data_IF_723682122622
#
_entry.id   IF_723682122622
#
_cell.length_a   1.000
_cell.length_b   1.000
_cell.length_c   1.000
_cell.angle_alpha   90.00
_cell.angle_beta   90.00
_cell.angle_gamma   90.00
#
_symmetry.space_group_name_H-M   'P 1'
#
loop_
_entity.id
_entity.type
_entity.pdbx_description
1 polymer ?
#
# COMPACT_ATOMS: atom_id res chain seq x y z
N UNK A 1 17.24 -22.96 -0.02
CA UNK A 1 16.95 -22.60 -1.15
C UNK A 1 17.14 -21.38 -0.97
N UNK A 2 17.21 -20.36 -1.82
CA UNK A 2 16.92 -18.90 -1.86
C UNK A 2 15.58 -18.08 -1.57
N UNK A 3 15.69 -17.57 -0.52
CA UNK A 3 14.34 -16.89 -0.43
C UNK A 3 14.18 -15.76 -1.20
N UNK A 4 13.63 -15.72 -2.38
CA UNK A 4 13.71 -14.81 -3.66
C UNK A 4 12.48 -13.82 -2.75
N UNK A 5 13.01 -13.00 -2.14
CA UNK A 5 12.00 -11.61 -1.56
C UNK A 5 11.21 -11.08 -2.46
N UNK A 6 9.78 -11.45 -2.27
CA UNK A 6 8.87 -10.68 -3.35
C UNK A 6 9.02 -9.03 -2.91
N UNK A 7 9.68 -8.37 -3.61
CA UNK A 7 9.94 -6.96 -3.59
C UNK A 7 8.07 -6.17 -3.45
N UNK A 8 7.85 -4.97 -2.82
CA UNK A 8 6.63 -4.76 -3.14
C UNK A 8 6.86 -3.71 -4.06
N UNK A 9 5.71 -3.47 -5.07
CA UNK A 9 5.74 -2.35 -6.16
C UNK A 9 4.89 -0.94 -5.59
N UNK A 10 6.28 0.30 -5.45
CA UNK A 10 5.66 1.69 -5.61
C UNK A 10 4.58 1.86 -6.77
N UNK A 11 3.06 2.19 -5.74
CA UNK A 11 2.34 2.68 -6.86
C UNK A 11 1.43 3.84 -6.37
N UNK A 12 1.34 4.24 -7.00
CA UNK A 12 0.06 5.93 -6.83
C UNK A 12 -1.75 5.68 -6.74
N UNK A 13 -2.49 6.03 -6.06
CA UNK A 13 -3.51 5.56 -5.64
C UNK A 13 -4.27 5.70 -6.96
N UNK A 14 -3.81 6.61 -8.08
CA UNK A 14 -4.56 6.90 -8.77
C UNK A 14 -3.97 6.26 -10.41
N UNK A 15 -2.89 5.31 -9.96
CA UNK A 15 -2.66 4.01 -11.12
C UNK A 15 -2.61 2.83 -10.93
N UNK A 16 -3.84 2.77 -9.65
CA UNK A 16 -4.09 1.19 -9.50
C UNK A 16 -4.65 1.01 -10.59
N UNK A 17 -4.96 -0.08 -10.72
CA UNK A 17 -5.70 -1.41 -12.39
C UNK A 17 -5.57 -2.53 -11.51
N UNK A 18 -7.06 -3.37 -12.39
CA UNK A 18 -7.00 -4.72 -12.58
C UNK A 18 -5.80 -5.16 -13.04
N UNK A 19 -4.86 -5.21 -13.39
CA UNK A 19 -3.47 -5.57 -13.91
C UNK A 19 -2.52 -5.96 -12.43
N UNK A 20 -3.08 -4.75 -11.81
CA UNK A 20 -2.19 -5.16 -10.12
C UNK A 20 -2.50 -6.31 -9.25
N UNK A 21 -3.94 -6.60 -9.60
CA UNK A 21 -4.29 -7.41 -8.90
C UNK A 21 -3.13 -8.95 -8.55
N UNK A 22 -3.03 -9.34 -7.47
CA UNK A 22 -2.17 -10.77 -7.02
C UNK A 22 -0.79 -9.87 -6.97
N UNK A 23 -0.84 -8.75 -7.63
CA UNK A 23 0.66 -8.15 -6.87
C UNK A 23 0.67 -7.31 -5.48
N UNK A 24 2.62 -7.54 -4.85
CA UNK A 24 2.31 -7.08 -3.82
C UNK A 24 2.46 -5.57 -4.14
N UNK A 25 1.94 -4.35 -3.19
CA UNK A 25 2.27 -3.23 -3.57
C UNK A 25 2.55 -2.48 -2.15
N UNK A 26 3.02 -1.31 -2.86
CA UNK A 26 3.16 -0.10 -1.79
C UNK A 26 2.67 1.01 -2.46
N UNK A 27 1.73 1.47 -1.28
CA UNK A 27 0.96 2.34 -1.47
C UNK A 27 1.03 3.68 -0.49
N UNK A 28 0.66 4.89 -0.63
CA UNK A 28 1.29 6.16 0.12
C UNK A 28 -0.42 7.02 -0.14
N UNK A 29 -0.71 7.00 1.10
CA UNK A 29 -2.14 8.29 0.82
C UNK A 29 -2.83 8.64 2.63
N UNK A 30 -3.89 9.34 2.55
CA UNK A 30 -4.31 10.12 4.02
C UNK A 30 -5.34 9.07 3.82
N UNK A 31 -5.16 8.77 5.48
CA UNK A 31 -6.56 8.09 6.06
C UNK A 31 -7.67 8.36 6.29
N UNK A 32 -8.29 8.63 5.56
CA UNK A 32 -9.90 9.20 6.01
C UNK A 32 -10.63 8.70 7.23
N UNK A 33 -11.06 7.56 7.71
CA UNK A 33 -11.26 6.78 7.90
C UNK A 33 -10.71 5.63 8.22
N UNK A 34 -11.17 4.81 9.60
CA UNK A 34 -11.01 3.19 10.16
C UNK A 34 -12.08 2.69 10.92
N UNK A 35 -12.76 2.11 10.61
CA UNK A 35 -13.57 1.30 11.01
C UNK A 35 -13.26 -0.01 12.08
N UNK A 36 -13.54 -0.14 13.02
CA UNK A 36 -13.05 -0.89 13.75
C UNK A 36 -13.80 -2.43 13.73
N UNK A 37 -14.85 -2.56 13.52
CA UNK A 37 -15.58 -3.26 13.52
C UNK A 37 -15.30 -4.12 12.36
N UNK A 38 -15.12 -3.90 11.00
CA UNK A 38 -14.91 -4.25 9.93
C UNK A 38 -13.48 -4.52 9.67
N UNK A 39 -12.54 -3.68 10.19
CA UNK A 39 -11.19 -3.57 10.08
C UNK A 39 -10.70 -2.95 8.84
N UNK A 40 -11.55 -2.16 8.25
CA UNK A 40 -11.70 -1.39 6.82
C UNK A 40 -10.76 0.13 6.87
N UNK A 41 -9.95 0.00 6.12
CA UNK A 41 -9.52 1.73 5.96
C UNK A 41 -9.94 2.18 4.97
N UNK A 42 -10.32 3.86 5.07
CA UNK A 42 -10.59 4.14 3.81
C UNK A 42 -9.46 5.01 3.27
N UNK A 43 -8.38 4.87 2.30
CA UNK A 43 -7.16 5.39 1.70
C UNK A 43 -7.33 6.50 0.72
N UNK A 44 -6.70 7.80 1.05
CA UNK A 44 -7.31 8.56 0.14
C UNK A 44 -5.56 9.41 -0.44
N UNK A 45 -5.90 9.58 -2.28
CA UNK A 45 -4.71 10.63 -2.46
C UNK A 45 -5.86 11.48 -3.70
N UNK A 46 -5.64 12.83 -3.64
CA UNK A 46 -6.15 13.44 -4.54
C UNK A 46 -7.54 13.00 -4.22
N UNK A 47 -8.32 12.65 -5.89
CA UNK A 47 -9.15 12.08 -5.67
C UNK A 47 -9.73 10.65 -5.65
N UNK A 48 -8.36 9.74 -5.42
CA UNK A 48 -8.88 8.55 -5.76
C UNK A 48 -8.65 8.03 -4.23
N UNK A 49 -9.48 6.27 -4.22
CA UNK A 49 -9.40 5.75 -2.88
C UNK A 49 -9.37 4.62 -3.08
N UNK A 50 -8.83 3.54 -1.40
CA UNK A 50 -8.68 2.79 -2.03
C UNK A 50 -9.06 2.23 -0.67
N UNK A 51 -10.01 1.02 -0.62
CA UNK A 51 -10.46 0.31 0.17
C UNK A 51 -8.61 -0.67 0.99
N UNK A 52 -8.76 -0.68 2.33
CA UNK A 52 -7.80 -1.32 2.60
C UNK A 52 -8.27 -2.29 3.95
N UNK A 53 -8.05 -3.31 4.07
CA UNK A 53 -7.97 -4.59 4.82
C UNK A 53 -7.03 -4.86 5.52
N UNK A 54 -7.25 -3.75 6.84
CA UNK A 54 -5.97 -4.18 8.07
C UNK A 54 -6.20 -5.10 8.99
N UNK A 55 -6.98 -6.22 8.91
CA UNK A 55 -7.19 -6.90 10.00
C UNK A 55 -5.73 -8.03 10.26
N UNK A 56 -4.84 -7.95 9.51
CA UNK A 56 -3.57 -8.54 10.04
C UNK A 56 -2.73 -7.57 10.41
N UNK A 57 -2.86 -6.15 10.71
CA UNK A 57 -2.31 -4.93 10.90
C UNK A 57 -2.76 -4.74 12.40
N UNK A 58 -3.56 -5.43 13.13
CA UNK A 58 -4.45 -4.73 14.11
C UNK A 58 -4.62 -5.74 14.73
N UNK A 59 -4.52 -5.94 15.77
CA UNK A 59 -4.35 -7.19 16.81
C UNK A 59 -5.41 -7.05 17.48
N UNK A 60 -6.63 -7.97 17.40
CA UNK A 60 -8.20 -7.79 17.43
C UNK A 60 -8.31 -8.13 19.46
N UNK A 61 -6.87 -9.09 20.37
CA UNK A 61 -7.25 -9.71 21.04
C UNK A 61 -6.41 -8.81 22.41
N UNK A 62 -6.27 -8.07 22.07
CA UNK A 62 -5.29 -6.55 22.77
C UNK A 62 -6.36 -5.87 23.97
N UNK A 63 -7.14 -6.43 24.74
CA UNK A 63 -7.74 -5.44 25.29
C UNK A 63 -7.26 -4.01 26.17
N UNK A 64 -6.58 -3.91 26.17
CA UNK A 64 -5.52 -2.56 27.01
C UNK A 64 -4.86 -1.30 26.18
N UNK A 65 -5.07 -0.44 26.40
CA UNK A 65 -4.51 1.03 25.95
C UNK A 65 -3.56 1.15 26.30
N UNK A 66 -2.96 0.38 27.19
CA UNK A 66 -1.47 0.71 27.56
C UNK A 66 -0.32 -0.28 26.96
N UNK A 67 -1.11 -1.45 26.20
CA UNK A 67 0.03 -2.24 25.07
C UNK A 67 0.19 -1.50 24.13
N UNK A 68 -0.75 -1.00 23.47
CA UNK A 68 -1.22 -0.26 22.32
C UNK A 68 -0.13 0.57 21.43
N UNK A 69 1.24 0.74 22.49
CA UNK A 69 2.40 1.71 22.03
C UNK A 69 2.99 1.56 21.26
N UNK A 70 3.39 0.05 20.82
CA UNK A 70 3.57 -0.20 19.76
C UNK A 70 3.01 -0.73 18.89
N UNK A 71 2.96 0.43 17.68
CA UNK A 71 2.47 0.57 16.18
C UNK A 71 1.25 0.53 15.51
N UNK A 72 0.47 0.70 16.58
CA UNK A 72 -0.99 1.11 16.13
C UNK A 72 -1.69 2.36 16.17
N UNK A 73 -0.66 3.59 16.32
CA UNK A 73 -0.86 4.48 16.72
C UNK A 73 -1.50 5.15 15.04
N UNK A 74 -1.46 4.88 13.98
CA UNK A 74 -1.61 5.32 13.08
C UNK A 74 -3.20 4.72 12.43
N UNK A 75 -3.86 4.06 13.60
CA UNK A 75 -5.46 3.50 13.92
C UNK A 75 -6.28 4.92 14.11
N UNK A 76 -5.43 5.56 15.19
CA UNK A 76 -6.42 6.69 15.87
C UNK A 76 -6.09 7.87 15.30
N UNK A 77 -4.84 8.06 14.57
CA UNK A 77 -4.72 9.29 14.01
C UNK A 77 -5.60 9.31 12.32
N UNK A 78 -6.55 9.88 12.36
CA UNK A 78 -7.51 10.22 11.50
C UNK A 78 -6.77 11.58 10.74
N UNK A 79 -6.64 11.44 9.09
CA UNK A 79 -6.32 12.55 8.24
C UNK A 79 -4.98 12.35 7.85
N UNK A 80 -3.93 11.04 8.87
CA UNK A 80 -2.47 11.19 8.63
C UNK A 80 -2.49 10.62 7.66
N UNK A 81 -0.85 10.76 6.66
CA UNK A 81 -0.77 9.78 5.89
C UNK A 81 0.13 8.56 6.33
N UNK A 82 -0.09 7.62 5.88
CA UNK A 82 0.15 6.19 5.82
C UNK A 82 0.95 5.67 4.81
N UNK A 83 2.12 4.78 4.61
CA UNK A 83 2.10 3.42 4.01
C UNK A 83 1.62 2.46 4.30
N UNK A 84 0.64 1.86 3.21
CA UNK A 84 0.52 0.83 3.24
C UNK A 84 1.08 -0.14 2.59
N UNK A 85 1.51 -1.59 2.83
CA UNK A 85 2.63 -2.20 2.11
C UNK A 85 0.93 -3.74 2.47
N UNK A 86 1.16 -4.59 1.29
CA UNK A 86 -0.18 -5.42 1.01
C UNK A 86 -0.26 -5.69 -0.37
N UNK A 87 -1.09 -6.94 -0.40
CA UNK A 87 -1.20 -7.58 -1.59
C UNK A 87 -3.11 -7.02 -1.93
N UNK A 88 -2.64 -6.67 -3.36
CA UNK A 88 -3.98 -5.80 -4.17
C UNK A 88 -4.97 -6.97 -4.48
N UNK A 89 -6.12 -7.14 -4.22
CA UNK A 89 -7.01 -8.58 -4.36
C UNK A 89 -8.52 -7.47 -4.89
N UNK A 90 -9.24 -8.26 -5.46
CA UNK A 90 -10.28 -8.39 -6.06
C UNK A 90 -11.36 -9.10 -5.17
N UNK A 91 -12.19 -8.20 -4.82
CA UNK A 91 -13.40 -9.25 -4.04
C UNK A 91 -14.89 -9.18 -4.59
N UNK A 92 -15.04 -10.47 -5.04
CA UNK A 92 -16.24 -10.55 -5.78
C UNK A 92 -18.17 -10.58 -4.77
N UNK A 93 -17.85 -9.78 -3.49
CA UNK A 93 -18.81 -8.89 -2.71
C UNK A 93 -18.19 -7.60 -2.39
N UNK A 94 -19.06 -6.68 -2.96
CA UNK A 94 -18.47 -5.48 -2.51
C UNK A 94 -18.48 -5.25 -1.21
N UNK A 95 -17.17 -4.86 -0.27
CA UNK A 95 -17.10 -4.42 0.98
C UNK A 95 -17.65 -2.96 1.07
N UNK A 96 -18.16 -3.10 2.56
CA UNK A 96 -19.03 -1.82 3.11
C UNK A 96 -18.07 -0.59 2.84
N UNK A 97 -18.09 0.50 2.51
CA UNK A 97 -17.58 1.65 2.22
C UNK A 97 -17.31 2.19 4.01
N UNK A 98 -16.54 2.11 4.72
CA UNK A 98 -16.08 3.25 6.10
C UNK A 98 -16.99 4.71 5.72
N UNK A 99 -17.87 4.52 6.84
CA UNK A 99 -19.00 6.38 6.61
C UNK A 99 -18.03 7.42 6.68
N UNK A 100 -17.92 8.34 5.60
CA UNK A 100 -17.04 9.49 5.43
C UNK A 100 -17.69 10.49 6.49
N UNK A 101 -17.27 11.67 7.07
CA UNK A 101 -17.49 12.53 7.60
C UNK A 101 -18.30 13.56 6.42
N UNK A 102 -19.61 13.76 6.72
CA UNK A 102 -20.71 14.39 5.90
C UNK A 102 -20.35 15.81 5.25
N UNK A 103 -19.26 16.62 5.67
CA UNK A 103 -18.45 17.19 5.17
C UNK A 103 -17.54 16.90 4.18
N UNK A 104 -17.09 16.32 3.42
CA UNK A 104 -16.25 15.56 2.62
C UNK A 104 -16.97 15.34 1.35
N UNK A 105 -16.26 15.79 0.27
CA UNK A 105 -16.46 15.04 -0.65
C UNK A 105 -16.46 13.75 -1.15
N UNK A 106 -17.04 12.71 -1.55
CA UNK A 106 -16.63 11.51 -1.50
C UNK A 106 -16.07 11.26 -2.82
N UNK A 107 -14.50 10.20 -2.34
CA UNK A 107 -13.48 9.62 -3.25
C UNK A 107 -14.05 9.17 -4.40
N UNK A 108 -13.26 9.03 -5.34
CA UNK A 108 -13.68 7.86 -6.42
C UNK A 108 -12.75 6.82 -6.35
N UNK A 109 -13.79 5.49 -6.14
CA UNK A 109 -13.58 4.50 -5.13
C UNK A 109 -14.05 3.51 -5.72
N UNK A 110 -12.98 2.63 -6.34
CA UNK A 110 -13.76 0.91 -6.81
C UNK A 110 -13.96 0.18 -5.44
N UNK A 111 -15.21 -0.39 -5.25
CA UNK A 111 -15.30 -1.14 -3.85
C UNK A 111 -15.08 -2.45 -4.06
N UNK A 112 -14.56 -2.94 -5.70
CA UNK A 112 -14.46 -4.56 -6.35
C UNK A 112 -12.87 -4.80 -5.77
N UNK A 113 -11.91 -3.52 -5.62
CA UNK A 113 -10.64 -3.59 -5.18
C UNK A 113 -10.22 -3.05 -3.95
N UNK A 114 -9.59 -4.30 -3.23
CA UNK A 114 -9.03 -4.45 -1.76
C UNK A 114 -8.26 -4.35 -1.62
N UNK A 115 -6.88 -3.45 -1.34
CA UNK A 115 -5.89 -4.23 -0.67
C UNK A 115 -5.59 -4.49 0.90
N UNK A 116 -5.25 -6.56 0.75
CA UNK A 116 -4.82 -6.59 2.07
C UNK A 116 -3.81 -6.59 2.77
N UNK A 117 -3.57 -4.97 3.65
CA UNK A 117 -2.39 -4.84 4.18
C UNK A 117 -1.97 -6.07 4.96
N UNK A 118 -0.56 -6.45 4.48
CA UNK A 118 0.67 -6.89 5.93
C UNK A 118 0.98 -5.60 6.45
N UNK A 119 1.09 -4.54 6.08
CA UNK A 119 2.02 -3.61 6.80
C UNK A 119 1.36 -2.08 6.81
N UNK A 120 0.93 -1.49 8.09
CA UNK A 120 0.74 0.01 8.06
C UNK A 120 1.44 0.89 8.19
N UNK A 121 2.31 1.81 8.00
CA UNK A 121 3.54 2.64 8.95
C UNK A 121 2.55 3.75 9.07
N UNK A 122 2.69 4.60 9.79
CA UNK A 122 2.55 6.09 9.63
C UNK A 122 4.14 7.17 8.90
N UNK A 123 3.53 8.04 7.95
CA UNK A 123 4.83 8.74 7.41
C UNK A 123 5.20 9.88 8.67
N UNK A 124 6.74 10.35 7.95
CA UNK A 124 7.04 11.36 8.71
C UNK A 124 5.95 12.52 8.40
N UNK A 125 6.61 13.74 9.38
CA UNK A 125 5.76 15.08 8.37
C UNK A 125 6.18 15.71 7.80
N UNK A 126 7.04 15.48 6.69
CA UNK A 126 7.52 15.61 6.09
C UNK A 126 7.12 15.09 4.69
N UNK A 127 6.27 14.57 4.77
CA UNK A 127 5.51 13.48 3.54
C UNK A 127 4.62 14.35 2.62
N UNK A 128 5.13 14.11 1.57
CA UNK A 128 4.22 14.76 0.41
C UNK A 128 3.98 13.75 -0.61
N UNK A 129 2.34 13.57 -1.09
CA UNK A 129 2.73 12.74 -1.97
C UNK A 129 3.39 13.26 -3.66
N UNK A 130 3.38 14.09 -3.89
CA UNK A 130 4.29 15.02 -5.07
C UNK A 130 5.57 14.54 -5.06
N UNK A 131 6.54 14.22 -3.84
CA UNK A 131 7.41 13.77 -3.72
C UNK A 131 7.56 12.44 -3.98
N UNK A 132 6.59 11.63 -3.94
CA UNK A 132 6.61 10.27 -4.65
C UNK A 132 6.55 10.03 -5.76
N UNK A 133 5.79 11.00 -6.94
CA UNK A 133 5.08 11.07 -7.90
C UNK A 133 6.35 11.32 -8.46
N UNK A 134 7.57 12.61 -8.17
CA UNK A 134 8.72 13.08 -8.74
C UNK A 134 9.77 11.97 -8.87
N UNK A 135 9.53 10.77 -8.02
CA UNK A 135 10.42 9.55 -7.46
C UNK A 135 10.23 8.82 -8.57
N UNK A 136 8.79 8.26 -8.62
CA UNK A 136 8.21 7.48 -9.86
C UNK A 136 8.61 7.56 -10.96
N UNK A 137 7.95 8.95 -11.29
CA UNK A 137 8.12 9.41 -12.64
C UNK A 137 10.38 9.19 -13.20
N UNK A 138 11.11 9.61 -12.11
CA UNK A 138 12.41 9.88 -12.39
C UNK A 138 12.27 8.32 -12.39
N UNK A 139 11.96 7.33 -11.91
CA UNK A 139 12.45 5.52 -12.19
C UNK A 139 11.85 4.97 -13.37
N UNK A 140 10.54 5.62 -13.49
CA UNK A 140 10.15 5.28 -15.11
C UNK A 140 11.46 6.31 -16.41
N UNK A 141 11.78 6.72 -15.90
CA UNK A 141 12.94 7.64 -17.17
C UNK A 141 14.13 6.95 -16.99
N UNK A 142 14.28 5.33 -16.11
CA UNK A 142 15.69 4.70 -15.90
C UNK A 142 15.72 3.62 -17.10
N UNK A 143 15.94 3.44 -18.19
CA UNK A 143 16.18 1.96 -18.66
C UNK A 143 16.66 0.78 -18.22
N UNK A 144 16.22 0.01 -18.34
CA UNK A 144 16.86 -1.41 -17.33
C UNK A 144 18.24 -1.50 -18.10
N UNK A 145 19.18 -1.49 -17.04
CA UNK A 145 20.27 -1.27 -17.62
C UNK A 145 20.51 -2.80 -18.12
N UNK A 146 20.90 -2.73 -19.38
CA UNK A 146 21.13 -3.69 -20.00
C UNK A 146 22.78 -4.27 -19.97
N UNK A 147 22.32 -5.38 -19.60
CA UNK A 147 23.83 -6.22 -18.65
C UNK A 147 24.59 -5.97 -20.12
N UNK A 148 26.18 -5.46 -19.35
CA UNK A 148 27.38 -5.37 -20.36
C UNK A 148 26.92 -7.16 -21.49
N UNK A 149 27.57 -7.61 -22.66
CA UNK A 149 27.24 -8.47 -22.69
C UNK A 149 28.63 -9.45 -22.79
N UNK A 150 29.57 -9.29 -21.65
CA UNK A 150 30.72 -9.50 -21.18
C UNK A 150 30.07 -10.48 -19.96
N UNK A 151 29.35 -10.15 -19.05
CA UNK A 151 28.67 -10.09 -17.56
C UNK A 151 28.01 -12.06 -18.26
N UNK A 152 27.63 -12.45 -19.66
CA UNK A 152 27.07 -13.72 -19.89
C UNK A 152 28.65 -14.77 -20.31
N UNK A 153 29.29 -14.64 -20.80
CA UNK A 153 30.43 -15.39 -21.51
C UNK A 153 30.99 -16.07 -20.00
N UNK A 154 31.11 -15.68 -18.67
CA UNK A 154 31.61 -16.18 -17.82
C UNK A 154 30.60 -17.00 -16.85
N UNK A 155 29.48 -16.98 -17.45
CA UNK A 155 28.53 -18.23 -17.09
C UNK A 155 28.44 -19.58 -18.24
N UNK A 156 29.24 -19.29 -19.02
CA UNK A 156 29.73 -20.64 -19.58
C UNK A 156 31.03 -21.47 -19.45
N UNK A 157 32.09 -20.82 -19.48
CA UNK A 157 33.75 -21.06 -19.22
C UNK A 157 33.51 -22.40 -17.45
N UNK A 158 32.73 -22.25 -16.61
CA UNK A 158 32.66 -22.81 -15.13
C UNK A 158 32.26 -24.36 -15.43
N UNK A 159 32.15 -25.08 -16.71
CA UNK A 159 31.94 -26.97 -16.68
C UNK A 159 33.30 -27.36 -17.54
N UNK A 160 34.47 -27.67 -16.69
CA UNK A 160 35.25 -28.42 -17.00
C UNK A 160 36.02 -29.08 -16.02
#
# INVERSE_FOLDING_TARGET
MPQQVDNATIVMLDRISEDDIGRKLRVAGRMLTYDAETTLVLLQDASNALLVDASLCVDADVPSAKDRKIGHGWALERKSYVWVVGYLERVDMELPIPMLPAYLPPPDINPSLVMRAVIIAPVTKDFSTGRVRDMLAGMAEVPPVAYPEWAVEDARHGQS
#
